data_IF_493736461552
#
_entry.id   IF_493736461552
#
_cell.length_a   1.000
_cell.length_b   1.000
_cell.length_c   1.000
_cell.angle_alpha   90.00
_cell.angle_beta   90.00
_cell.angle_gamma   90.00
#
_symmetry.space_group_name_H-M   'P 1'
#
loop_
_entity.id
_entity.type
_entity.pdbx_description
1 polymer ?
#
# COMPACT_ATOMS: atom_id res chain seq x y z
N UNK A 1 12.75 9.47 -12.78
CA UNK A 1 13.16 9.20 -11.81
C UNK A 1 12.58 7.89 -11.49
N UNK A 2 13.78 7.46 -10.76
CA UNK A 2 13.47 5.80 -10.02
C UNK A 2 11.84 5.93 -9.48
N UNK A 3 10.94 5.51 -9.77
CA UNK A 3 9.97 5.58 -8.50
C UNK A 3 10.04 4.56 -7.42
N UNK A 4 10.05 5.23 -6.27
CA UNK A 4 10.56 4.59 -5.13
C UNK A 4 9.15 3.14 -4.79
N UNK A 5 9.54 2.27 -3.84
CA UNK A 5 8.62 1.78 -3.38
C UNK A 5 7.24 2.52 -3.12
N UNK A 6 7.17 3.42 -2.27
CA UNK A 6 6.34 4.38 -1.39
C UNK A 6 6.18 5.48 -2.69
N UNK A 7 6.28 5.79 -3.47
CA UNK A 7 5.72 6.46 -4.70
C UNK A 7 4.91 5.99 -5.07
N UNK A 8 5.12 4.33 -5.78
CA UNK A 8 4.37 3.69 -6.08
C UNK A 8 2.80 3.19 -5.69
N UNK A 9 3.30 3.00 -3.92
CA UNK A 9 1.95 2.83 -3.56
C UNK A 9 0.85 3.97 -3.03
N UNK A 10 1.46 5.21 -2.97
CA UNK A 10 1.11 6.65 -2.60
C UNK A 10 0.11 6.91 -3.99
N UNK A 11 0.94 6.62 -5.46
CA UNK A 11 -0.17 6.77 -6.64
C UNK A 11 -1.10 5.69 -6.11
N UNK A 12 -1.26 4.35 -6.19
CA UNK A 12 -2.35 3.32 -6.03
C UNK A 12 -3.33 3.88 -4.89
N UNK A 13 -3.02 4.46 -3.80
CA UNK A 13 -3.50 4.74 -2.92
C UNK A 13 -4.76 5.92 -3.47
N UNK A 14 -3.76 7.21 -3.94
CA UNK A 14 -4.51 8.69 -4.08
C UNK A 14 -5.33 8.20 -5.64
N UNK A 15 -5.17 6.91 -6.13
CA UNK A 15 -6.12 6.91 -7.34
C UNK A 15 -7.34 6.09 -7.00
N UNK A 16 -7.17 5.04 -5.71
CA UNK A 16 -8.02 4.20 -5.42
C UNK A 16 -9.41 4.71 -4.71
N UNK A 17 -8.68 5.45 -3.80
CA UNK A 17 -9.40 6.24 -2.75
C UNK A 17 -10.14 7.69 -2.90
N UNK A 18 -9.34 8.29 -4.26
CA UNK A 18 -9.66 9.28 -4.93
C UNK A 18 -9.56 10.49 -4.22
N UNK A 19 -8.18 10.40 -3.99
CA UNK A 19 -7.96 11.50 -2.57
C UNK A 19 -6.33 12.10 -3.12
N UNK A 20 -5.80 13.04 -2.76
CA UNK A 20 -4.95 13.21 -2.65
C UNK A 20 -3.82 13.57 -1.94
N UNK A 21 -2.13 13.70 -1.82
CA UNK A 21 -1.23 13.11 -0.59
C UNK A 21 -1.64 14.43 0.23
N UNK A 22 -2.28 15.40 0.36
CA UNK A 22 -2.15 16.45 0.96
C UNK A 22 -3.46 15.96 2.02
N UNK A 23 -4.31 14.97 2.04
CA UNK A 23 -5.40 14.10 3.00
C UNK A 23 -4.59 13.04 3.45
N UNK A 24 -3.45 12.95 3.40
CA UNK A 24 -2.87 12.16 4.40
C UNK A 24 -2.43 12.95 5.58
N UNK A 25 -3.41 13.03 6.48
CA UNK A 25 -3.33 14.03 7.85
C UNK A 25 -2.12 13.52 9.14
N UNK A 26 -1.97 12.24 8.75
CA UNK A 26 -0.57 12.13 9.70
C UNK A 26 0.68 11.22 8.70
N UNK A 27 0.42 11.94 7.32
CA UNK A 27 1.37 11.57 6.53
C UNK A 27 1.54 9.86 6.12
N UNK A 28 2.17 9.59 6.06
CA UNK A 28 2.48 7.79 5.62
C UNK A 28 1.98 7.03 6.25
N UNK A 29 1.68 7.68 7.53
CA UNK A 29 1.38 6.82 9.08
C UNK A 29 -0.29 6.93 8.75
N UNK A 30 -0.87 7.69 8.21
CA UNK A 30 -3.00 7.55 8.21
C UNK A 30 -3.12 6.47 7.99
N UNK A 31 -3.85 5.83 9.01
CA UNK A 31 -4.65 4.61 8.46
C UNK A 31 -5.60 5.24 7.51
N UNK A 32 -5.26 4.48 6.04
CA UNK A 32 -6.07 4.46 5.17
C UNK A 32 -7.56 4.22 5.31
N UNK A 33 -8.03 3.46 6.18
CA UNK A 33 -9.82 3.30 6.56
C UNK A 33 -10.46 4.27 6.64
N UNK A 34 -9.93 5.79 7.38
CA UNK A 34 -9.79 6.61 7.76
C UNK A 34 -10.47 7.68 6.46
N UNK A 35 -9.46 7.55 5.46
CA UNK A 35 -9.73 7.68 4.01
C UNK A 35 -10.53 7.21 2.98
N UNK A 36 -11.13 6.19 3.36
CA UNK A 36 -12.81 5.79 2.62
C UNK A 36 -11.93 4.30 2.43
N UNK A 37 -10.67 3.41 2.78
CA UNK A 37 -10.35 2.27 2.38
C UNK A 37 -11.19 1.05 3.10
N UNK A 38 -12.07 0.57 2.32
CA UNK A 38 -12.67 -0.51 2.37
C UNK A 38 -12.46 -1.91 1.76
N UNK A 39 -12.60 -2.91 2.43
CA UNK A 39 -12.83 -4.15 1.52
C UNK A 39 -12.59 -4.36 -0.15
N UNK A 40 -13.63 -3.67 -0.80
CA UNK A 40 -13.82 -3.79 -2.38
C UNK A 40 -12.53 -2.65 -2.94
N UNK A 41 -11.73 -1.57 -2.51
CA UNK A 41 -10.96 -0.77 -2.31
C UNK A 41 -9.61 -1.30 -1.93
N UNK A 42 -9.80 -2.37 -1.18
CA UNK A 42 -8.61 -2.76 -0.39
C UNK A 42 -8.11 -3.78 -1.78
N UNK A 43 -8.95 -4.79 -2.40
CA UNK A 43 -8.66 -5.52 -3.65
C UNK A 43 -8.09 -5.10 -4.64
N UNK A 44 -8.92 -3.85 -5.25
CA UNK A 44 -8.08 -3.35 -6.31
C UNK A 44 -6.94 -2.76 -5.97
N UNK A 45 -6.57 -1.91 -4.89
CA UNK A 45 -5.17 -1.51 -4.18
C UNK A 45 -4.04 -2.92 -4.30
N UNK A 46 -4.64 -4.25 -3.98
CA UNK A 46 -3.83 -5.51 -4.25
C UNK A 46 -4.03 -5.40 -5.43
N UNK A 47 -4.73 -5.43 -6.54
CA UNK A 47 -5.02 -6.04 -8.25
C UNK A 47 -3.33 -4.87 -8.44
N UNK A 48 -3.39 -3.49 -8.15
CA UNK A 48 -2.62 -2.35 -8.68
C UNK A 48 -1.29 -2.53 -8.61
N UNK A 49 -0.70 -2.60 -6.84
CA UNK A 49 0.25 -3.68 -6.33
C UNK A 49 0.75 -4.80 -6.86
N UNK A 50 0.68 -5.48 -7.94
CA UNK A 50 0.45 -6.58 -8.42
C UNK A 50 0.50 -7.79 -6.95
N UNK A 51 -0.30 -7.47 -5.99
CA UNK A 51 -0.19 -8.17 -4.81
C UNK A 51 -0.85 -9.73 -4.92
N UNK A 52 -0.76 -10.54 -5.04
CA UNK A 52 -1.05 -12.17 -5.27
C UNK A 52 -2.44 -12.04 -4.33
N UNK A 53 -3.75 -12.13 -4.30
CA UNK A 53 -4.66 -12.46 -3.92
C UNK A 53 -4.62 -14.00 -2.36
N UNK A 54 -4.87 -13.75 -1.49
CA UNK A 54 -4.21 -14.85 -0.46
C UNK A 54 -2.87 -15.05 -0.11
N UNK A 55 -2.58 -14.51 -0.78
CA UNK A 55 -0.51 -14.36 -0.33
C UNK A 55 -0.18 -13.89 1.27
N UNK A 56 0.52 -14.65 1.62
CA UNK A 56 1.95 -14.34 2.98
C UNK A 56 2.07 -12.31 3.05
N UNK A 57 2.33 -12.03 1.60
CA UNK A 57 2.65 -10.17 1.79
C UNK A 57 0.91 -10.22 1.57
N UNK A 58 -0.25 -10.37 0.51
CA UNK A 58 -1.42 -9.56 1.04
C UNK A 58 -1.71 -10.01 2.86
N UNK A 59 -1.19 -10.85 3.74
CA UNK A 59 -1.83 -11.19 4.76
C UNK A 59 -0.98 -10.10 5.72
N UNK A 60 -0.12 -9.78 5.77
CA UNK A 60 0.41 -8.88 6.05
C UNK A 60 0.32 -7.67 5.61
N UNK A 61 0.50 -7.00 4.60
CA UNK A 61 -0.22 -5.34 4.12
C UNK A 61 -1.82 -5.44 5.26
N UNK A 62 -2.97 -6.40 5.14
CA UNK A 62 -3.80 -6.12 6.23
C UNK A 62 -3.23 -5.86 7.48
N UNK A 63 -2.06 -6.19 7.88
CA UNK A 63 -1.84 -6.18 9.23
C UNK A 63 -1.21 -4.47 9.99
N UNK A 64 -1.30 -3.70 9.12
CA UNK A 64 -0.76 -2.16 8.79
C UNK A 64 -1.46 -1.67 7.60
N UNK A 65 -2.77 -1.05 7.75
CA UNK A 65 -2.86 -0.46 6.40
C UNK A 65 -2.80 0.90 5.98
N UNK A 66 -1.66 1.51 6.23
CA UNK A 66 -0.75 2.79 6.34
C UNK A 66 0.17 2.71 4.85
N UNK A 67 0.41 3.82 4.11
CA UNK A 67 1.71 3.59 3.01
C UNK A 67 3.18 3.55 3.80
N UNK A 68 3.83 3.73 5.14
CA UNK A 68 4.56 3.04 5.04
C UNK A 68 4.65 1.78 5.70
N UNK A 69 3.72 1.40 6.36
CA UNK A 69 3.84 -0.22 6.34
C UNK A 69 3.64 -0.86 5.53
N UNK A 70 2.95 -0.86 4.65
CA UNK A 70 2.90 -1.13 2.87
C UNK A 70 4.58 -1.23 2.36
N UNK A 71 4.97 0.17 2.52
CA UNK A 71 6.55 0.31 1.94
C UNK A 71 7.55 -0.68 2.51
N UNK A 72 7.35 -0.44 4.07
CA UNK A 72 8.41 -1.61 4.53
C UNK A 72 8.04 -3.06 4.26
N UNK A 73 6.85 -3.61 4.28
CA UNK A 73 6.71 -4.64 3.79
C UNK A 73 6.81 -5.43 2.52
N UNK A 74 6.99 -4.23 1.52
CA UNK A 74 6.94 -4.61 0.36
C UNK A 74 8.75 -4.46 -0.71
N UNK A 75 9.41 -3.81 0.77
CA UNK A 75 10.71 -3.78 0.45
C UNK A 75 11.51 -5.02 0.82
N UNK A 76 11.21 -5.14 2.44
CA UNK A 76 11.39 -6.72 2.91
C UNK A 76 10.87 -8.53 1.65
N UNK A 77 9.92 -7.93 1.00
CA UNK A 77 9.53 -9.18 -0.25
C UNK A 77 10.34 -8.70 -1.28
N UNK A 78 10.89 -7.94 -1.35
CA UNK A 78 11.79 -7.66 -2.38
C UNK A 78 13.43 -8.19 -2.37
N UNK A 79 13.63 -8.23 -0.89
CA UNK A 79 15.07 -8.78 -0.23
C UNK A 79 15.09 -10.23 -0.48
N UNK A 80 14.05 -10.73 0.03
CA UNK A 80 13.77 -12.33 0.04
C UNK A 80 14.14 -13.16 -1.40
N UNK A 81 14.36 -12.49 -2.11
CA UNK A 81 14.08 -13.48 -3.56
C UNK A 81 15.82 -13.32 -3.92
N UNK A 82 16.91 -12.90 -3.43
CA UNK A 82 18.13 -12.97 -3.44
C UNK A 82 18.95 -14.10 -2.52
N UNK A 83 18.67 -15.34 -2.46
CA UNK A 83 19.02 -16.52 -2.22
C UNK A 83 18.85 -17.69 -2.93
#
# INVERSE_FOLDING_TARGET
MSDTTRDRILAAVCEVLYISESELFDGDSTDLRELGLDSVRFVLLMKKLDVTRGSDLQKRLVADLSVAGWTQMLELGQSEGVT
#
